data_IF_678974455925
#
_entry.id   IF_678974455925
#
_cell.length_a   1.000
_cell.length_b   1.000
_cell.length_c   1.000
_cell.angle_alpha   90.00
_cell.angle_beta   90.00
_cell.angle_gamma   90.00
#
_symmetry.space_group_name_H-M   'P 1'
#
loop_
_entity.id
_entity.type
_entity.pdbx_description
1 polymer ?
#
# COMPACT_ATOMS: atom_id res chain seq x y z
N UNK A 1 -34.78 5.22 -34.20
CA UNK A 1 -33.60 4.55 -33.31
C UNK A 1 -32.52 4.51 -33.82
N UNK A 2 -31.74 6.16 -32.49
CA UNK A 2 -30.39 6.58 -33.20
C UNK A 2 -29.29 6.32 -32.39
N UNK A 3 -28.48 5.04 -33.19
CA UNK A 3 -27.78 4.04 -32.60
C UNK A 3 -26.30 5.06 -32.60
N UNK A 4 -25.82 6.32 -32.37
CA UNK A 4 -25.16 6.78 -32.19
C UNK A 4 -24.44 7.63 -31.72
N UNK A 5 -24.68 7.56 -30.17
CA UNK A 5 -23.41 8.13 -28.92
C UNK A 5 -22.64 6.65 -28.95
N UNK A 6 -21.86 6.64 -29.72
CA UNK A 6 -20.48 6.41 -29.29
C UNK A 6 -19.58 7.57 -28.14
N UNK A 7 -19.57 6.38 -27.08
CA UNK A 7 -19.09 7.27 -25.85
C UNK A 7 -17.76 7.13 -25.74
N UNK A 8 -17.16 8.71 -26.44
CA UNK A 8 -16.11 9.56 -26.34
C UNK A 8 -15.43 9.56 -24.56
N UNK A 9 -14.83 8.56 -24.50
CA UNK A 9 -14.24 8.57 -22.82
C UNK A 9 -13.48 9.67 -22.98
N UNK A 10 -13.75 10.94 -22.98
CA UNK A 10 -12.27 12.02 -23.09
C UNK A 10 -11.56 11.52 -22.03
N UNK A 11 -10.54 10.77 -22.55
CA UNK A 11 -9.42 10.17 -21.67
C UNK A 11 -8.50 11.10 -21.73
N UNK A 12 -8.56 12.34 -21.59
CA UNK A 12 -7.79 13.84 -21.48
C UNK A 12 -7.95 14.18 -20.04
N UNK A 13 -8.12 13.49 -19.26
CA UNK A 13 -8.29 13.87 -17.61
C UNK A 13 -6.53 14.17 -17.54
N UNK A 14 -6.30 15.32 -17.18
CA UNK A 14 -5.14 15.62 -16.71
C UNK A 14 -4.43 14.93 -15.77
N UNK A 15 -4.06 14.05 -15.99
CA UNK A 15 -3.23 13.36 -15.22
C UNK A 15 -2.06 13.54 -14.00
N UNK A 16 -1.96 13.89 -13.26
CA UNK A 16 -0.50 14.00 -12.39
C UNK A 16 0.44 13.07 -12.58
N UNK A 17 1.03 13.81 -12.59
CA UNK A 17 2.44 12.92 -12.49
C UNK A 17 2.94 12.46 -11.49
N UNK A 18 3.61 11.38 -10.95
CA UNK A 18 4.02 10.66 -9.76
C UNK A 18 4.68 11.89 -8.66
N UNK A 19 5.42 12.19 -9.51
CA UNK A 19 5.94 13.55 -8.73
C UNK A 19 4.99 14.34 -8.09
N UNK A 20 3.90 15.20 -8.63
CA UNK A 20 2.96 15.81 -8.31
C UNK A 20 1.87 15.12 -7.47
N UNK A 21 1.65 13.90 -7.66
CA UNK A 21 0.97 13.11 -6.66
C UNK A 21 1.79 12.93 -5.49
N UNK A 22 3.31 12.59 -5.21
CA UNK A 22 4.30 12.42 -4.11
C UNK A 22 4.27 14.03 -2.95
N UNK A 23 4.25 15.31 -3.97
CA UNK A 23 4.47 16.54 -3.51
C UNK A 23 2.94 16.64 -2.36
N UNK A 24 1.94 15.84 -3.04
CA UNK A 24 0.10 16.62 -2.79
C UNK A 24 0.27 15.50 -1.40
N UNK A 25 0.79 14.36 -1.59
CA UNK A 25 0.30 13.21 -0.47
C UNK A 25 0.59 14.05 1.07
N UNK A 26 -0.36 13.77 1.88
CA UNK A 26 -0.26 14.49 3.08
C UNK A 26 0.06 12.82 3.77
N UNK A 27 1.35 13.57 4.18
CA UNK A 27 2.23 12.39 5.49
C UNK A 27 1.65 12.41 6.78
N UNK A 28 1.43 11.23 6.97
CA UNK A 28 1.55 10.65 8.55
C UNK A 28 2.42 10.39 9.02
N UNK A 29 2.70 10.80 10.51
CA UNK A 29 3.77 10.27 11.39
C UNK A 29 3.53 8.78 11.35
N UNK A 30 4.67 7.83 11.42
CA UNK A 30 4.42 6.80 11.45
C UNK A 30 4.08 6.41 12.77
N UNK A 31 3.87 7.10 14.14
CA UNK A 31 4.14 6.11 15.40
C UNK A 31 2.49 6.73 15.36
N UNK A 32 2.07 7.56 14.77
CA UNK A 32 0.55 8.20 14.59
C UNK A 32 -0.50 6.90 13.90
N UNK A 33 0.34 6.50 12.78
CA UNK A 33 -0.24 5.21 11.96
C UNK A 33 -0.34 4.30 12.31
N UNK A 34 0.73 3.72 12.89
CA UNK A 34 0.64 2.58 13.89
C UNK A 34 -0.31 2.44 15.13
N UNK A 35 -0.35 3.30 15.87
CA UNK A 35 -1.38 3.95 16.85
C UNK A 35 -2.93 3.75 16.12
N UNK A 36 -3.18 4.50 15.19
CA UNK A 36 -4.30 4.69 14.48
C UNK A 36 -5.15 3.36 14.40
N UNK A 37 -4.15 2.35 13.26
CA UNK A 37 -4.22 1.44 12.16
C UNK A 37 -3.82 0.32 12.62
N UNK A 38 -2.85 0.00 13.49
CA UNK A 38 -2.44 -0.93 13.98
C UNK A 38 -2.49 -0.93 15.50
N UNK A 39 -3.36 -0.33 16.06
CA UNK A 39 -3.40 -0.68 17.74
C UNK A 39 -2.24 -0.86 18.23
N UNK A 40 -0.83 -0.51 17.92
CA UNK A 40 0.24 -0.31 18.31
C UNK A 40 0.59 0.44 18.95
N UNK A 41 1.44 0.29 20.41
CA UNK A 41 1.80 1.39 21.32
C UNK A 41 3.23 1.63 21.13
N UNK A 42 3.92 2.90 21.10
CA UNK A 42 4.82 3.39 20.93
C UNK A 42 5.87 2.51 21.25
N UNK A 43 6.03 1.77 22.43
CA UNK A 43 7.00 0.60 23.01
C UNK A 43 7.23 -0.23 22.32
N UNK A 44 6.32 -0.41 21.31
CA UNK A 44 6.47 -1.67 20.06
C UNK A 44 6.72 -1.21 18.80
N UNK A 45 7.31 0.17 18.77
CA UNK A 45 7.92 0.26 17.50
C UNK A 45 9.52 0.94 18.10
N UNK A 46 9.86 1.13 16.69
CA UNK A 46 11.89 1.66 17.04
C UNK A 46 11.93 2.76 15.88
N UNK A 47 11.14 3.53 15.89
CA UNK A 47 11.89 4.68 14.90
C UNK A 47 12.75 5.21 14.64
N UNK A 48 13.03 5.50 13.13
CA UNK A 48 13.55 5.74 12.09
C UNK A 48 13.04 7.25 11.47
N UNK A 49 13.39 8.29 12.22
CA UNK A 49 12.96 9.62 11.92
C UNK A 49 11.28 9.95 11.78
N UNK A 50 10.77 10.30 11.37
CA UNK A 50 9.35 10.68 11.65
C UNK A 50 8.16 9.24 10.51
N UNK A 51 8.55 8.43 9.40
CA UNK A 51 7.81 8.36 8.54
C UNK A 51 8.20 6.89 8.28
N UNK A 52 9.42 6.30 9.15
CA UNK A 52 9.75 4.52 9.43
C UNK A 52 9.97 4.22 10.29
N UNK A 53 9.86 3.10 10.59
CA UNK A 53 9.75 2.44 11.93
C UNK A 53 10.16 1.09 11.72
N UNK A 54 11.39 0.22 13.12
CA UNK A 54 10.62 -1.39 12.74
C UNK A 54 9.83 -1.78 14.20
N UNK A 55 9.79 -3.11 14.03
CA UNK A 55 8.82 -3.41 15.41
C UNK A 55 9.37 -4.10 16.23
N UNK A 56 9.40 -3.06 17.37
CA UNK A 56 10.39 -4.06 18.69
C UNK A 56 10.14 -5.50 18.63
N UNK A 57 11.17 -6.43 19.42
CA UNK A 57 10.96 -7.51 19.61
C UNK A 57 9.56 -7.73 20.53
N UNK A 58 9.27 -6.74 21.58
CA UNK A 58 7.75 -6.91 22.47
C UNK A 58 7.20 -6.50 21.73
N UNK A 59 7.09 -5.99 20.32
CA UNK A 59 6.06 -5.54 19.40
C UNK A 59 5.84 -7.04 18.54
N UNK A 60 7.10 -7.67 18.46
CA UNK A 60 7.07 -8.62 17.48
C UNK A 60 5.97 -10.09 18.81
N UNK A 61 6.47 -10.21 19.58
CA UNK A 61 5.66 -10.88 20.96
C UNK A 61 4.32 -10.64 21.13
N UNK A 62 4.35 -9.32 20.88
CA UNK A 62 2.27 -9.01 21.21
C UNK A 62 1.39 -9.53 19.78
N UNK A 63 2.19 -9.06 18.49
CA UNK A 63 1.66 -9.63 17.69
C UNK A 63 1.34 -10.76 17.52
N UNK A 64 1.88 -11.77 18.02
CA UNK A 64 2.05 -13.32 18.16
C UNK A 64 0.73 -14.00 18.73
N UNK A 65 0.50 -12.78 20.12
CA UNK A 65 -0.75 -13.23 20.30
C UNK A 65 -2.04 -13.23 19.64
N UNK A 66 -1.87 -12.01 18.79
CA UNK A 66 -3.63 -11.32 18.28
C UNK A 66 -3.70 -12.83 16.90
N UNK A 67 -5.25 -12.61 16.72
CA UNK A 67 -5.59 -13.27 15.68
C UNK A 67 -5.17 -12.79 14.62
N UNK A 68 -4.44 -13.92 13.66
CA UNK A 68 -4.76 -13.47 12.32
C UNK A 68 -4.98 -13.44 11.23
N UNK A 69 -4.75 -12.71 10.36
CA UNK A 69 -5.47 -12.20 9.19
C UNK A 69 -5.89 -13.04 8.20
N UNK A 70 -6.41 -12.35 7.29
CA UNK A 70 -6.34 -13.36 5.67
C UNK A 70 -4.71 -12.76 5.43
N UNK A 71 -4.35 -13.96 4.61
CA UNK A 71 -3.07 -13.63 3.81
C UNK A 71 -3.80 -13.43 2.56
N UNK A 72 -2.83 -12.80 1.60
CA UNK A 72 -3.17 -13.10 0.13
C UNK A 72 -1.79 -12.83 -0.51
N UNK A 73 -1.90 -13.69 -1.35
CA UNK A 73 -0.23 -14.35 -1.90
C UNK A 73 -0.24 -13.27 -3.18
N UNK A 74 0.69 -12.48 -3.97
CA UNK A 74 0.02 -12.27 -5.46
C UNK A 74 1.84 -12.29 -5.82
N UNK A 75 1.83 -13.31 -6.55
CA UNK A 75 3.10 -13.71 -7.53
C UNK A 75 2.97 -13.88 -9.27
N UNK A 76 3.99 -14.20 -9.66
CA UNK A 76 3.66 -14.79 -10.96
C UNK A 76 4.54 -15.76 -11.61
N UNK A 77 4.05 -16.25 -12.51
CA UNK A 77 4.70 -17.96 -12.86
C UNK A 77 5.97 -18.07 -13.39
N UNK A 78 6.15 -16.73 -14.19
CA UNK A 78 7.57 -16.92 -15.33
C UNK A 78 7.58 -15.37 -14.84
N UNK A 79 9.16 -15.11 -15.20
CA UNK A 79 9.72 -14.02 -15.03
C UNK A 79 9.74 -13.28 -16.34
N UNK A 80 9.87 -12.03 -16.67
CA UNK A 80 9.28 -11.20 -18.20
C UNK A 80 10.61 -10.19 -17.67
N UNK A 81 10.50 -9.55 -18.50
CA UNK A 81 12.15 -8.42 -19.25
C UNK A 81 11.42 -7.10 -18.33
N UNK A 82 9.83 -7.12 -18.80
CA UNK A 82 9.44 -5.63 -18.57
C UNK A 82 8.92 -5.48 -17.35
N UNK A 83 8.96 -6.59 -16.61
CA UNK A 83 8.61 -7.25 -15.02
C UNK A 83 6.94 -7.41 -15.28
N UNK A 84 6.14 -8.41 -14.33
CA UNK A 84 5.03 -8.69 -14.14
C UNK A 84 4.01 -7.84 -13.38
N UNK A 85 4.60 -7.05 -13.42
CA UNK A 85 3.60 -5.60 -12.09
C UNK A 85 2.84 -6.46 -10.75
N UNK A 86 3.52 -7.49 -10.32
CA UNK A 86 3.54 -7.92 -8.52
C UNK A 86 2.95 -6.93 -7.93
N UNK A 87 4.17 -5.63 -7.76
CA UNK A 87 4.44 -5.04 -6.57
C UNK A 87 2.85 -3.81 -7.21
N UNK A 88 2.63 -2.99 -8.39
CA UNK A 88 1.87 -2.11 -8.61
C UNK A 88 0.21 -2.94 -8.30
N UNK A 89 0.15 -4.31 -8.33
CA UNK A 89 -0.86 -5.39 -8.27
C UNK A 89 -1.26 -4.95 -6.30
N UNK A 90 -0.12 -5.61 -5.98
CA UNK A 90 -0.09 -5.29 -4.18
C UNK A 90 -0.63 -3.89 -3.44
N UNK A 91 0.01 -3.36 -4.63
CA UNK A 91 -0.49 -1.90 -3.66
C UNK A 91 -1.68 -1.59 -3.89
N UNK A 92 -1.90 -1.71 -5.21
CA UNK A 92 -3.50 -1.11 -6.05
C UNK A 92 -4.47 -2.34 -5.33
N UNK A 93 -4.64 -3.23 -5.17
CA UNK A 93 -5.24 -3.67 -4.39
C UNK A 93 -5.34 -3.40 -2.97
N UNK A 94 -4.44 -3.48 -2.36
CA UNK A 94 -4.11 -2.82 -0.99
C UNK A 94 -5.32 -1.91 -0.32
N UNK A 95 -5.08 -0.95 -1.24
CA UNK A 95 -5.65 0.54 -1.80
C UNK A 95 -7.19 0.39 -2.07
N UNK A 96 -7.41 -0.52 -3.00
CA UNK A 96 -8.84 -1.01 -2.87
C UNK A 96 -9.37 -1.49 -1.67
N UNK A 97 -9.00 -2.18 -1.52
CA UNK A 97 -9.32 -3.19 0.34
C UNK A 97 -9.74 -2.20 1.26
N UNK A 98 -9.02 -1.02 1.47
CA UNK A 98 -9.03 0.07 2.56
C UNK A 98 -10.30 1.01 1.77
N UNK A 99 -9.95 1.67 0.54
CA UNK A 99 -11.58 1.81 0.18
C UNK A 99 -12.82 1.34 0.10
N UNK A 100 -12.78 0.84 0.54
CA UNK A 100 -14.11 -0.43 0.63
C UNK A 100 -14.27 -0.81 2.08
N UNK A 101 -13.37 0.03 3.06
CA UNK A 101 -13.85 0.20 4.70
C UNK A 101 -12.99 -1.29 4.96
N UNK A 102 -12.24 -2.49 4.35
CA UNK A 102 -11.39 -3.20 4.78
C UNK A 102 -9.80 -2.75 5.70
N UNK A 103 -9.67 -3.20 6.49
CA UNK A 103 -8.56 -3.59 7.18
C UNK A 103 -7.15 -4.03 6.19
N UNK A 104 -6.98 -3.17 5.22
CA UNK A 104 -5.11 -4.27 4.92
C UNK A 104 -4.63 -3.32 4.99
N UNK A 105 -2.91 -4.24 5.07
CA UNK A 105 -1.94 -3.64 4.62
C UNK A 105 -1.25 -4.36 3.50
N UNK A 106 0.08 -4.11 3.01
CA UNK A 106 0.68 -4.62 2.38
C UNK A 106 2.17 -4.88 2.59
N UNK A 107 2.53 -5.93 2.19
CA UNK A 107 3.98 -6.73 2.39
C UNK A 107 4.69 -6.38 1.40
N UNK A 108 5.69 -5.86 1.23
CA UNK A 108 6.51 -5.93 -0.04
C UNK A 108 7.38 -6.74 -0.18
N UNK A 109 7.90 -7.56 -1.01
CA UNK A 109 9.68 -8.12 -0.89
C UNK A 109 10.11 -7.23 -1.44
N UNK A 110 11.73 -6.55 -1.46
CA UNK A 110 12.53 -5.99 -2.34
C UNK A 110 11.99 -4.86 -2.81
N UNK A 111 11.49 -3.91 -2.77
CA UNK A 111 10.44 -3.15 -3.32
C UNK A 111 12.43 -2.18 -4.16
N UNK A 112 12.20 -2.27 -5.33
CA UNK A 112 13.06 -1.38 -5.89
C UNK A 112 12.77 -0.25 -6.60
N UNK A 113 13.24 0.92 -6.33
CA UNK A 113 12.90 1.98 -7.48
C UNK A 113 14.11 1.45 -8.52
N UNK A 114 13.81 1.61 -9.56
CA UNK A 114 14.64 1.50 -10.87
C UNK A 114 15.63 2.34 -10.98
N UNK A 115 17.03 1.80 -11.38
CA UNK A 115 17.64 3.09 -11.71
C UNK A 115 17.33 4.75 -12.28
#
# INVERSE_FOLDING_TARGET
>A
INANKCFRVDFMADYKTDLEIAREAKKVKILDLAKNKLSMDDENLIPYGHYKAKISEKGLLDLEKKKSGKLILVTAMTPTTAGEGKTTTSVGLTDGLNFIGKNAMVALREPSLGP
#
